data_IF_399799030812
#
_entry.id   IF_399799030812
#
_cell.length_a   1.000
_cell.length_b   1.000
_cell.length_c   1.000
_cell.angle_alpha   90.00
_cell.angle_beta   90.00
_cell.angle_gamma   90.00
#
_symmetry.space_group_name_H-M   'P 1'
#
loop_
_entity.id
_entity.type
_entity.pdbx_description
1 polymer ?
#
# COMPACT_ATOMS: atom_id res chain seq x y z
N UNK A 1 -47.36 6.99 -39.57
CA UNK A 1 -46.53 6.69 -39.90
C UNK A 1 -46.73 5.42 -40.56
N UNK A 2 -47.34 4.40 -40.31
CA UNK A 2 -47.44 3.44 -40.95
C UNK A 2 -48.46 3.40 -41.79
N UNK A 3 -49.20 3.91 -41.73
CA UNK A 3 -50.54 4.70 -42.71
C UNK A 3 -49.70 5.21 -44.43
N UNK A 4 -49.09 6.12 -43.96
CA UNK A 4 -47.95 6.83 -44.86
C UNK A 4 -47.17 5.98 -45.87
N UNK A 5 -46.71 5.09 -44.88
CA UNK A 5 -46.31 3.83 -45.58
C UNK A 5 -46.61 2.93 -46.67
N UNK A 6 -48.01 2.67 -46.35
CA UNK A 6 -49.28 1.97 -46.85
C UNK A 6 -49.27 3.06 -47.97
N UNK A 7 -49.69 4.44 -48.17
CA UNK A 7 -49.94 4.89 -49.05
C UNK A 7 -48.95 5.24 -50.27
N UNK A 8 -47.60 5.09 -49.24
CA UNK A 8 -46.62 5.34 -50.49
C UNK A 8 -46.32 4.02 -51.44
N UNK A 9 -46.73 2.73 -50.55
CA UNK A 9 -45.81 1.17 -50.73
C UNK A 9 -48.01 0.91 -52.20
N UNK A 10 -48.74 2.01 -52.08
CA UNK A 10 -50.08 2.06 -53.03
C UNK A 10 -49.31 2.38 -54.08
N UNK A 11 -48.38 3.36 -53.98
CA UNK A 11 -48.22 3.69 -55.91
C UNK A 11 -47.46 2.37 -56.74
N UNK A 12 -46.80 1.67 -55.86
CA UNK A 12 -45.78 0.64 -56.64
C UNK A 12 -46.40 -0.53 -56.51
N UNK A 13 -47.53 -0.85 -55.85
CA UNK A 13 -48.13 -2.15 -55.54
C UNK A 13 -49.40 -2.73 -55.26
N UNK A 14 -50.58 -3.37 -55.92
CA UNK A 14 -51.65 -3.11 -56.08
C UNK A 14 -52.20 -3.92 -54.96
N UNK A 15 -51.67 -5.19 -54.57
CA UNK A 15 -51.58 -6.02 -53.14
C UNK A 15 -51.08 -6.08 -51.75
N UNK A 16 -51.11 -5.17 -50.68
CA UNK A 16 -50.33 -5.04 -49.59
C UNK A 16 -50.92 -5.55 -48.61
N UNK A 17 -50.02 -6.36 -47.73
CA UNK A 17 -50.73 -7.11 -46.82
C UNK A 17 -49.67 -6.39 -45.31
N UNK A 18 -50.37 -6.16 -44.69
CA UNK A 18 -49.95 -5.77 -43.29
C UNK A 18 -50.14 -6.41 -41.93
N UNK A 19 -48.77 -6.74 -41.79
CA UNK A 19 -49.24 -7.71 -40.26
C UNK A 19 -48.94 -6.18 -39.19
N UNK A 20 -49.66 -5.98 -38.19
CA UNK A 20 -49.84 -5.51 -37.03
C UNK A 20 -50.63 -5.77 -35.66
N UNK A 21 -50.16 -5.44 -34.70
CA UNK A 21 -50.93 -5.62 -33.42
C UNK A 21 -52.57 -5.31 -33.39
N UNK A 22 -53.43 -6.19 -33.00
CA UNK A 22 -54.67 -6.13 -32.97
C UNK A 22 -55.51 -4.42 -32.29
N UNK A 23 -54.61 -4.05 -31.36
CA UNK A 23 -54.98 -2.67 -30.79
C UNK A 23 -54.26 -1.45 -31.24
N UNK A 24 -53.32 -2.03 -32.39
CA UNK A 24 -53.19 -0.60 -33.23
C UNK A 24 -53.91 -0.46 -34.58
N UNK A 25 -54.74 -1.64 -34.91
CA UNK A 25 -55.17 -1.81 -36.22
C UNK A 25 -56.38 -0.44 -36.58
N UNK A 26 -57.27 -0.45 -35.25
CA UNK A 26 -58.27 1.18 -35.47
C UNK A 26 -57.80 2.52 -35.93
N UNK A 27 -56.15 2.54 -35.39
CA UNK A 27 -55.98 3.51 -35.34
C UNK A 27 -55.17 3.98 -37.20
N UNK A 28 -54.36 2.58 -36.75
CA UNK A 28 -53.48 2.53 -38.80
C UNK A 28 -54.90 2.66 -39.99
N UNK A 29 -55.83 2.16 -39.66
CA UNK A 29 -56.68 2.18 -40.54
C UNK A 29 -57.85 3.43 -40.39
N UNK A 30 -57.76 3.53 -39.13
CA UNK A 30 -58.20 5.14 -39.38
C UNK A 30 -57.23 6.03 -40.06
N UNK A 31 -56.51 6.20 -39.92
CA UNK A 31 -55.07 7.51 -40.17
C UNK A 31 -54.75 7.23 -41.72
N UNK A 32 -55.27 5.79 -41.99
CA UNK A 32 -55.27 5.63 -43.55
C UNK A 32 -56.37 5.86 -44.39
N UNK A 33 -57.69 5.74 -44.00
CA UNK A 33 -59.00 6.14 -44.25
C UNK A 33 -58.90 7.72 -44.50
N UNK A 34 -58.62 8.09 -43.52
CA UNK A 34 -59.14 10.11 -43.61
C UNK A 34 -57.58 10.55 -44.11
N UNK A 35 -56.46 9.88 -44.56
CA UNK A 35 -55.23 10.48 -45.52
C UNK A 35 -54.42 11.18 -43.93
N UNK A 36 -54.36 11.01 -42.61
CA UNK A 36 -54.44 11.87 -42.19
C UNK A 36 -52.82 12.71 -42.17
N UNK A 37 -52.35 14.37 -41.93
CA UNK A 37 -51.39 14.69 -41.92
C UNK A 37 -50.29 13.72 -40.96
N UNK A 38 -49.08 13.16 -41.81
CA UNK A 38 -48.03 12.74 -41.02
C UNK A 38 -47.11 13.61 -40.68
N UNK A 39 -46.07 13.81 -39.42
CA UNK A 39 -44.90 14.55 -38.91
C UNK A 39 -44.07 13.22 -40.26
N UNK A 40 -43.18 14.17 -40.99
CA UNK A 40 -42.36 13.75 -41.53
C UNK A 40 -41.00 13.52 -40.35
N UNK A 41 -41.05 12.40 -40.04
CA UNK A 41 -39.87 12.06 -39.26
C UNK A 41 -38.67 11.82 -39.79
N UNK A 42 -37.73 12.94 -39.41
CA UNK A 42 -36.27 13.22 -39.94
C UNK A 42 -36.16 12.03 -39.75
N UNK A 43 -35.83 10.86 -40.35
CA UNK A 43 -34.93 9.88 -40.23
C UNK A 43 -33.69 10.28 -40.15
N UNK A 44 -33.00 10.45 -38.69
CA UNK A 44 -31.41 10.98 -38.44
C UNK A 44 -30.63 9.98 -38.70
N UNK A 45 -30.45 10.48 -40.55
CA UNK A 45 -29.95 9.22 -41.97
C UNK A 45 -28.26 10.10 -41.82
N UNK A 46 -27.84 9.60 -40.61
CA UNK A 46 -26.37 9.63 -40.36
C UNK A 46 -26.24 8.47 -39.90
N UNK A 47 -25.42 7.85 -40.65
CA UNK A 47 -25.20 6.19 -40.66
C UNK A 47 -23.92 6.50 -39.49
N UNK A 48 -24.14 5.27 -38.49
CA UNK A 48 -23.73 5.40 -37.06
C UNK A 48 -21.94 5.60 -37.73
N UNK A 49 -21.29 6.67 -36.89
CA UNK A 49 -20.00 7.04 -37.04
C UNK A 49 -19.15 6.18 -35.93
N UNK A 50 -18.35 5.46 -36.40
CA UNK A 50 -17.67 4.00 -35.63
C UNK A 50 -16.18 5.28 -35.55
N UNK A 51 -16.05 5.33 -33.84
CA UNK A 51 -14.53 5.86 -33.32
C UNK A 51 -13.78 5.28 -32.58
N UNK A 52 -13.18 5.12 -32.42
CA UNK A 52 -11.86 4.88 -31.13
C UNK A 52 -12.44 5.60 -30.09
N UNK A 53 -11.54 4.58 -29.06
CA UNK A 53 -11.90 5.30 -27.57
C UNK A 53 -10.59 5.65 -27.32
N UNK A 54 -10.08 6.15 -26.24
CA UNK A 54 -8.63 6.46 -25.90
C UNK A 54 -8.91 5.86 -24.73
N UNK A 55 -7.63 5.01 -24.24
CA UNK A 55 -7.67 3.94 -23.45
C UNK A 55 -7.99 4.34 -22.07
N UNK A 56 -7.61 5.44 -21.29
CA UNK A 56 -7.63 6.32 -20.06
C UNK A 56 -9.43 6.57 -20.17
N UNK A 57 -10.28 6.50 -21.02
CA UNK A 57 -11.67 6.61 -20.69
C UNK A 57 -12.23 6.02 -20.97
N UNK A 58 -11.92 4.21 -21.09
CA UNK A 58 -12.59 3.43 -21.30
C UNK A 58 -13.91 2.82 -20.23
N UNK A 59 -13.31 2.99 -19.33
CA UNK A 59 -14.00 3.55 -18.00
C UNK A 59 -15.64 4.38 -18.07
N UNK A 60 -15.96 5.41 -18.92
CA UNK A 60 -16.79 5.86 -19.15
C UNK A 60 -17.72 4.89 -20.40
N UNK A 61 -17.28 4.29 -20.90
CA UNK A 61 -17.78 3.46 -22.48
C UNK A 61 -18.43 2.39 -21.84
N UNK A 62 -17.55 1.87 -20.93
CA UNK A 62 -17.62 0.12 -20.47
C UNK A 62 -18.89 0.20 -19.59
N UNK A 63 -20.12 -0.52 -19.41
CA UNK A 63 -20.69 -0.72 -18.12
C UNK A 63 -20.11 -1.77 -17.22
N UNK A 64 -19.20 -1.94 -17.24
CA UNK A 64 -18.31 -2.82 -16.17
C UNK A 64 -16.95 -1.97 -16.25
N UNK A 65 -15.86 -2.59 -15.02
CA UNK A 65 -14.93 -2.21 -15.54
C UNK A 65 -14.16 -2.85 -16.58
N UNK A 66 -13.38 -2.00 -17.06
CA UNK A 66 -12.65 -2.39 -18.57
C UNK A 66 -11.86 -3.56 -18.16
N UNK A 67 -10.84 -3.77 -17.18
CA UNK A 67 -10.10 -4.98 -16.44
C UNK A 67 -11.15 -6.73 -15.97
N UNK A 68 -12.05 -6.10 -16.10
CA UNK A 68 -13.57 -7.13 -15.87
C UNK A 68 -13.89 -7.88 -17.22
N UNK A 69 -14.18 -6.03 -18.05
CA UNK A 69 -14.35 -6.77 -19.47
C UNK A 69 -13.28 -7.28 -20.44
N UNK A 70 -12.26 -7.19 -20.08
CA UNK A 70 -10.91 -7.94 -20.41
C UNK A 70 -11.13 -9.79 -19.62
N UNK A 71 -10.77 -10.03 -18.97
CA UNK A 71 -11.42 -11.33 -18.10
C UNK A 71 -13.12 -12.29 -18.83
N UNK A 72 -13.73 -11.18 -19.40
CA UNK A 72 -15.01 -12.04 -20.19
C UNK A 72 -14.57 -12.08 -21.51
N UNK A 73 -13.69 -11.44 -22.52
CA UNK A 73 -12.88 -11.81 -23.42
C UNK A 73 -12.37 -12.86 -23.73
N UNK A 74 -11.49 -12.98 -22.50
CA UNK A 74 -10.02 -13.96 -22.60
C UNK A 74 -11.04 -15.61 -22.49
N UNK A 75 -12.37 -15.34 -21.67
CA UNK A 75 -13.25 -16.62 -21.37
C UNK A 75 -13.60 -17.25 -22.02
N UNK A 76 -14.10 -16.02 -23.26
CA UNK A 76 -15.35 -16.03 -24.78
C UNK A 76 -13.96 -16.78 -25.24
N UNK A 77 -12.71 -16.36 -25.54
CA UNK A 77 -11.75 -16.75 -26.79
C UNK A 77 -11.20 -18.25 -25.98
N UNK A 78 -11.49 -18.51 -24.83
CA UNK A 78 -11.37 -20.28 -24.21
C UNK A 78 -12.14 -20.82 -23.88
N UNK A 79 -13.46 -20.89 -24.19
CA UNK A 79 -14.70 -21.34 -24.15
C UNK A 79 -14.87 -21.41 -23.30
N UNK A 80 -15.22 -20.48 -22.21
CA UNK A 80 -14.90 -21.06 -20.60
C UNK A 80 -16.45 -20.35 -20.16
N UNK A 81 -17.27 -21.10 -19.18
CA UNK A 81 -18.64 -20.17 -18.81
C UNK A 81 -18.22 -18.88 -18.63
N UNK A 82 -18.90 -18.17 -18.94
CA UNK A 82 -18.61 -16.58 -18.10
C UNK A 82 -19.59 -16.44 -16.48
N UNK A 83 -20.07 -17.24 -15.91
CA UNK A 83 -20.69 -17.09 -14.30
C UNK A 83 -19.75 -17.19 -13.20
N UNK A 84 -18.60 -17.57 -13.91
CA UNK A 84 -17.18 -17.68 -12.96
C UNK A 84 -16.33 -15.61 -13.00
N UNK A 85 -16.63 -15.59 -14.03
CA UNK A 85 -15.87 -14.16 -14.20
C UNK A 85 -16.56 -13.08 -13.87
N UNK A 86 -18.05 -12.96 -13.38
CA UNK A 86 -18.49 -11.47 -12.53
C UNK A 86 -18.44 -12.44 -11.19
N UNK A 87 -18.22 -13.18 -10.46
CA UNK A 87 -18.00 -13.50 -8.85
C UNK A 87 -16.65 -13.65 -8.30
N UNK A 88 -15.64 -13.63 -9.84
CA UNK A 88 -14.09 -13.74 -9.45
C UNK A 88 -13.88 -12.28 -9.89
N UNK A 89 -14.14 -11.90 -10.66
CA UNK A 89 -13.20 -10.29 -10.96
C UNK A 89 -12.76 -9.44 -10.51
N UNK A 90 -13.38 -9.38 -9.18
CA UNK A 90 -12.72 -8.32 -8.63
C UNK A 90 -11.62 -9.11 -7.30
N UNK A 91 -11.66 -10.09 -7.64
CA UNK A 91 -10.42 -11.12 -6.72
C UNK A 91 -9.37 -10.63 -7.66
N UNK A 92 -9.42 -11.06 -9.15
CA UNK A 92 -8.42 -10.84 -10.23
C UNK A 92 -8.36 -9.62 -10.51
N UNK A 93 -8.81 -7.89 -10.51
CA UNK A 93 -8.22 -7.03 -9.99
C UNK A 93 -7.35 -6.92 -8.62
N UNK A 94 -7.59 -7.79 -7.20
CA UNK A 94 -6.76 -7.60 -6.45
C UNK A 94 -5.73 -8.19 -7.16
N UNK A 95 -5.34 -9.57 -7.61
CA UNK A 95 -4.65 -10.65 -7.97
C UNK A 95 -3.22 -9.29 -8.71
N UNK A 96 -4.26 -8.56 -9.62
CA UNK A 96 -3.41 -7.62 -10.14
C UNK A 96 -2.88 -6.76 -9.68
N UNK A 97 -3.51 -5.92 -8.90
CA UNK A 97 -3.05 -4.79 -8.03
C UNK A 97 -2.68 -5.05 -7.07
N UNK A 98 -2.33 -6.27 -6.61
CA UNK A 98 -0.99 -6.86 -5.93
C UNK A 98 0.35 -7.07 -6.62
N UNK A 99 0.16 -7.55 -8.21
CA UNK A 99 1.32 -7.38 -8.95
C UNK A 99 1.87 -6.51 -9.19
N UNK A 100 0.94 -5.53 -9.50
CA UNK A 100 1.28 -3.88 -10.00
C UNK A 100 2.38 -3.22 -8.76
N UNK A 101 1.22 -3.17 -7.61
CA UNK A 101 2.38 -2.94 -6.21
C UNK A 101 3.25 -3.40 -5.84
N UNK A 102 3.72 -4.92 -5.83
CA UNK A 102 4.71 -5.36 -5.61
C UNK A 102 5.91 -5.20 -6.77
N UNK A 103 5.51 -4.83 -8.23
CA UNK A 103 6.70 -4.51 -9.20
C UNK A 103 6.94 -3.34 -8.78
N UNK A 104 6.23 -2.58 -8.43
CA UNK A 104 6.68 -1.40 -8.79
C UNK A 104 7.10 -0.83 -7.02
N UNK A 105 6.44 -1.11 -6.05
CA UNK A 105 7.12 -0.51 -5.02
C UNK A 105 8.46 -1.55 -4.39
N UNK A 106 8.37 -2.76 -4.79
CA UNK A 106 9.51 -4.03 -4.49
C UNK A 106 9.79 -4.38 -2.99
N UNK A 107 8.46 -4.01 -2.66
CA UNK A 107 8.46 -4.25 -0.95
C UNK A 107 9.43 -5.10 -0.27
N UNK A 108 9.87 -5.53 0.70
CA UNK A 108 10.83 -6.56 1.30
C UNK A 108 9.88 -7.16 2.30
N UNK A 109 8.98 -6.56 2.87
CA UNK A 109 7.73 -7.12 3.30
C UNK A 109 6.38 -6.16 2.72
N UNK A 110 5.18 -7.08 2.49
CA UNK A 110 3.78 -6.01 2.32
C UNK A 110 3.16 -6.99 3.09
N UNK A 111 1.86 -6.71 3.75
CA UNK A 111 0.40 -6.64 4.11
C UNK A 111 -0.70 -7.51 3.77
N UNK A 112 -0.16 -7.68 2.19
CA UNK A 112 -1.18 -7.95 1.33
C UNK A 112 -1.20 -9.25 0.89
N UNK A 113 -1.83 -10.03 1.86
CA UNK A 113 -1.97 -11.63 2.07
C UNK A 113 -3.32 -11.63 1.80
N UNK A 114 -3.70 -13.25 1.60
CA UNK A 114 -4.65 -14.11 1.29
C UNK A 114 -5.77 -13.36 2.56
N UNK A 115 -5.25 -13.17 3.76
CA UNK A 115 -6.31 -12.82 5.06
C UNK A 115 -6.91 -11.75 4.74
N UNK A 116 -5.51 -10.28 4.01
CA UNK A 116 -6.08 -9.10 4.17
C UNK A 116 -7.05 -8.88 3.07
N UNK A 117 -6.88 -9.30 2.30
CA UNK A 117 -7.79 -9.70 0.73
C UNK A 117 -9.06 -9.73 1.19
N UNK A 118 -9.54 -11.34 2.18
CA UNK A 118 -10.40 -11.55 2.68
C UNK A 118 -11.12 -10.44 3.59
N UNK A 119 -10.19 -9.32 4.52
CA UNK A 119 -10.51 -8.57 5.32
C UNK A 119 -10.86 -7.65 4.37
N UNK A 120 -10.39 -6.67 2.94
CA UNK A 120 -10.86 -6.58 1.81
C UNK A 120 -12.22 -6.71 1.17
N UNK A 121 -12.20 -7.65 1.06
CA UNK A 121 -13.39 -8.31 0.29
C UNK A 121 -14.71 -8.34 1.40
N UNK A 122 -14.90 -8.50 2.40
CA UNK A 122 -15.81 -8.07 3.57
C UNK A 122 -16.05 -6.86 3.43
N UNK A 123 -15.13 -5.77 3.76
CA UNK A 123 -15.25 -4.85 4.45
C UNK A 123 -16.27 -3.83 3.05
N UNK A 124 -15.33 -4.64 1.74
CA UNK A 124 -16.18 -3.93 0.51
C UNK A 124 -17.46 -4.25 -0.08
N UNK A 125 -17.71 -5.34 0.71
CA UNK A 125 -19.10 -6.18 0.26
C UNK A 125 -20.10 -5.30 1.47
N UNK A 126 -19.59 -5.06 2.74
CA UNK A 126 -20.43 -4.34 3.42
C UNK A 126 -20.89 -2.88 3.08
N UNK A 127 -19.96 -2.58 2.62
CA UNK A 127 -20.14 -1.09 2.08
C UNK A 127 -20.58 -0.91 0.54
N UNK A 128 -20.69 -1.80 -0.23
CA UNK A 128 -22.08 -2.11 -1.09
C UNK A 128 -23.06 -2.21 -0.49
N UNK A 129 -22.83 -2.85 0.09
CA UNK A 129 -24.58 -3.27 1.16
C UNK A 129 -25.09 -2.13 1.39
N UNK A 130 -24.48 -1.30 2.34
CA UNK A 130 -24.96 0.00 3.12
C UNK A 130 -25.50 0.97 1.63
N UNK A 131 -24.73 1.10 1.19
CA UNK A 131 -24.79 1.87 -0.30
C UNK A 131 -26.24 0.96 -1.60
N UNK A 132 -27.01 0.15 -0.85
CA UNK A 132 -28.02 -0.23 -1.76
C UNK A 132 -27.60 -0.80 -3.24
N UNK A 133 -26.51 -1.31 -3.35
CA UNK A 133 -25.64 -1.48 -4.34
C UNK A 133 -25.48 -3.08 -4.49
N UNK A 134 -25.56 -3.89 -5.55
CA UNK A 134 -25.67 -5.09 -6.24
C UNK A 134 -24.16 -5.36 -5.66
N UNK A 135 -22.98 -4.67 -6.77
CA UNK A 135 -21.80 -4.86 -6.94
C UNK A 135 -20.78 -3.32 -6.86
N UNK A 136 -19.83 -3.28 -6.09
CA UNK A 136 -19.22 -2.30 -5.24
C UNK A 136 -18.37 -1.62 -6.66
N UNK A 137 -19.15 -0.06 -6.56
CA UNK A 137 -18.30 0.69 -7.50
C UNK A 137 -16.77 1.23 -7.14
N UNK A 138 -16.28 1.76 -8.40
CA UNK A 138 -14.74 1.87 -8.76
C UNK A 138 -14.08 2.81 -7.03
N UNK A 139 -14.95 3.78 -6.53
CA UNK A 139 -14.64 4.35 -5.45
C UNK A 139 -14.98 3.67 -4.21
N UNK A 140 -15.55 2.59 -4.00
CA UNK A 140 -15.98 1.72 -2.89
C UNK A 140 -14.29 0.42 -2.46
N UNK A 141 -14.23 -0.01 -4.17
CA UNK A 141 -12.82 -0.59 -4.08
C UNK A 141 -11.66 0.31 -3.94
N UNK A 142 -11.61 1.86 -3.97
CA UNK A 142 -9.82 2.23 -3.79
C UNK A 142 -10.31 2.89 -2.41
N UNK A 143 -11.04 3.49 -2.27
CA UNK A 143 -11.58 3.76 -0.40
C UNK A 143 -10.89 2.60 0.59
N UNK A 144 -11.45 1.38 0.12
CA UNK A 144 -11.32 0.24 1.32
C UNK A 144 -10.05 -0.23 1.15
N UNK A 145 -9.34 -0.10 -0.54
CA UNK A 145 -7.94 -0.13 -0.69
C UNK A 145 -6.91 0.63 0.20
N UNK A 146 -7.22 1.80 0.22
CA UNK A 146 -6.56 3.05 0.81
C UNK A 146 -6.88 2.90 2.11
N UNK A 147 -7.95 2.28 2.97
CA UNK A 147 -7.86 2.11 4.16
C UNK A 147 -6.85 0.86 4.62
N UNK A 148 -7.17 -0.10 4.09
CA UNK A 148 -6.39 -1.36 4.63
C UNK A 148 -4.85 -1.00 4.51
N UNK A 149 -4.42 -0.51 3.22
CA UNK A 149 -2.93 -0.85 2.87
C UNK A 149 -2.28 0.43 2.17
N UNK A 150 -3.25 1.44 2.13
CA UNK A 150 -2.67 3.07 2.33
C UNK A 150 -3.09 3.70 0.51
N UNK A 151 -2.55 5.01 0.59
CA UNK A 151 -2.20 5.19 -0.99
C UNK A 151 -1.87 4.55 -2.25
N UNK A 152 -1.06 4.44 -2.07
CA UNK A 152 0.45 2.95 -2.83
C UNK A 152 -0.84 2.12 -3.71
N UNK A 153 -1.32 1.35 -2.72
CA UNK A 153 -2.07 0.14 -2.71
C UNK A 153 -3.45 0.33 -3.28
N UNK A 154 -3.98 1.63 -3.04
CA UNK A 154 -5.16 2.15 -3.59
C UNK A 154 -5.26 2.56 -5.20
N UNK A 155 -4.05 3.12 -5.86
CA UNK A 155 -3.38 3.37 -6.96
C UNK A 155 -3.03 2.22 -7.61
N UNK A 156 -2.69 1.42 -7.23
CA UNK A 156 -2.44 0.34 -7.68
C UNK A 156 -3.60 -0.47 -8.42
N UNK A 157 -4.69 -0.44 -7.16
CA UNK A 157 -6.45 -1.06 -7.23
C UNK A 157 -6.87 -0.07 -8.88
N UNK A 158 -6.38 1.12 -8.70
CA UNK A 158 -7.01 1.85 -9.97
C UNK A 158 -6.63 1.54 -11.33
N UNK A 159 -5.10 1.68 -11.35
CA UNK A 159 -4.69 1.06 -12.30
C UNK A 159 -4.82 -0.16 -12.55
N UNK A 160 -5.05 -1.08 -12.19
CA UNK A 160 -5.49 -2.67 -12.55
C UNK A 160 -6.83 -2.61 -12.73
N UNK A 161 -8.15 -1.86 -12.19
CA UNK A 161 -9.49 -2.00 -12.67
C UNK A 161 -9.87 -1.25 -14.38
N UNK A 162 -8.67 0.02 -14.37
CA UNK A 162 -9.04 0.71 -15.39
C UNK A 162 -7.99 0.03 -16.70
N UNK A 163 -7.17 -1.26 -16.38
CA UNK A 163 -6.38 -2.06 -17.36
C UNK A 163 -7.26 -2.63 -18.65
N UNK A 164 -7.34 -2.48 -19.58
CA UNK A 164 -7.59 -3.11 -20.86
C UNK A 164 -6.56 -3.59 -21.44
N UNK A 165 -6.18 -4.64 -21.79
CA UNK A 165 -4.96 -5.15 -22.38
C UNK A 165 -5.18 -5.14 -24.35
N UNK A 166 -6.86 -5.53 -24.50
CA UNK A 166 -6.66 -5.48 -26.37
C UNK A 166 -6.96 -4.83 -26.79
N UNK A 167 -6.76 -3.58 -26.20
CA UNK A 167 -6.71 -2.02 -27.07
C UNK A 167 -5.62 -2.01 -27.34
N UNK A 168 -5.34 -1.90 -28.74
CA UNK A 168 -4.36 -1.04 -29.74
C UNK A 168 -4.67 -0.08 -30.39
N UNK A 169 -4.26 1.21 -29.60
CA UNK A 169 -4.54 2.13 -31.17
C UNK A 169 -3.93 2.17 -31.92
N UNK A 170 -2.63 2.26 -32.22
CA UNK A 170 -1.32 2.20 -32.82
C UNK A 170 -1.56 1.24 -34.22
N UNK A 171 -2.70 0.16 -34.16
CA UNK A 171 -3.32 -0.19 -35.73
C UNK A 171 -4.76 -0.21 -36.07
N UNK A 172 -5.31 0.91 -35.33
CA UNK A 172 -6.26 1.49 -35.92
C UNK A 172 -6.61 2.59 -36.58
N UNK A 173 -7.04 2.87 -37.99
CA UNK A 173 -7.38 4.38 -38.98
C UNK A 173 -8.61 4.86 -38.51
N UNK A 174 -9.39 4.26 -37.32
CA UNK A 174 -10.57 5.28 -36.82
C UNK A 174 -9.93 6.26 -35.43
N UNK A 175 -10.59 7.90 -35.96
CA UNK A 175 -10.00 8.89 -34.87
C UNK A 175 -10.51 8.27 -33.71
N UNK A 176 -9.65 8.15 -32.53
CA UNK A 176 -10.19 8.27 -30.95
C UNK A 176 -10.85 9.49 -30.42
N UNK A 177 -12.28 9.23 -29.88
CA UNK A 177 -12.37 10.00 -28.89
C UNK A 177 -12.03 9.97 -26.94
N UNK A 178 -11.93 11.22 -27.05
CA UNK A 178 -11.96 11.27 -25.20
C UNK A 178 -13.44 11.52 -24.82
N UNK A 179 -13.36 10.12 -23.95
CA UNK A 179 -14.69 10.30 -23.55
C UNK A 179 -14.93 10.66 -22.10
N UNK A 180 -16.05 11.10 -21.09
CA UNK A 180 -16.61 11.47 -19.86
C UNK A 180 -18.02 11.33 -19.99
N UNK A 181 -18.35 11.51 -19.09
CA UNK A 181 -19.53 11.53 -18.27
C UNK A 181 -20.28 12.37 -18.93
N UNK A 182 -21.47 11.73 -20.36
CA UNK A 182 -22.88 12.10 -21.11
C UNK A 182 -22.09 12.76 -22.09
N UNK A 183 -20.54 12.66 -22.17
CA UNK A 183 -19.63 13.38 -23.31
C UNK A 183 -18.83 13.21 -24.02
N UNK A 184 -18.08 13.26 -25.03
CA UNK A 184 -17.04 13.42 -25.67
C UNK A 184 -16.48 14.28 -26.32
N UNK A 185 -15.08 14.33 -26.34
CA UNK A 185 -14.06 15.40 -27.28
C UNK A 185 -13.54 14.55 -28.00
N UNK A 186 -13.82 15.11 -29.54
CA UNK A 186 -12.94 15.14 -30.78
C UNK A 186 -11.58 15.37 -30.48
N UNK A 187 -10.30 14.64 -31.37
CA UNK A 187 -9.24 15.73 -31.54
C UNK A 187 -8.82 16.73 -31.84
N UNK A 188 -9.85 17.69 -32.47
CA UNK A 188 -9.77 18.99 -32.43
C UNK A 188 -10.40 19.64 -31.09
N UNK A 189 -10.49 18.95 -30.18
CA UNK A 189 -11.12 19.02 -28.43
C UNK A 189 -12.52 19.76 -28.93
N UNK A 190 -13.27 19.30 -29.62
CA UNK A 190 -14.50 19.93 -29.56
C UNK A 190 -15.95 18.84 -29.00
N UNK A 191 -16.00 19.74 -28.00
CA UNK A 191 -17.36 18.92 -27.05
C UNK A 191 -18.30 18.77 -27.43
N UNK A 192 -18.77 17.33 -27.18
CA UNK A 192 -20.25 16.66 -27.74
C UNK A 192 -20.78 16.35 -26.82
N UNK A 193 -21.94 15.86 -26.36
CA UNK A 193 -22.72 15.77 -25.57
C UNK A 193 -23.46 14.20 -26.40
N UNK A 194 -23.43 13.03 -25.67
CA UNK A 194 -23.08 11.90 -25.80
C UNK A 194 -24.50 11.21 -24.62
N UNK A 195 -25.01 10.15 -25.16
CA UNK A 195 -25.96 9.40 -24.14
C UNK A 195 -25.26 8.07 -24.26
N UNK A 196 -24.84 7.38 -23.41
CA UNK A 196 -24.77 5.83 -23.39
C UNK A 196 -26.01 5.23 -22.95
N UNK A 197 -26.36 4.09 -24.07
CA UNK A 197 -27.64 3.61 -24.20
C UNK A 197 -27.52 1.91 -23.21
N UNK A 198 -26.06 1.34 -22.81
CA UNK A 198 -26.09 0.47 -22.31
C UNK A 198 -25.61 0.85 -20.97
N UNK A 199 -25.74 1.89 -20.16
CA UNK A 199 -25.69 2.11 -18.84
C UNK A 199 -26.90 2.14 -18.00
N UNK A 200 -26.86 1.13 -17.35
CA UNK A 200 -28.39 1.46 -16.47
C UNK A 200 -28.05 1.66 -14.96
N UNK A 201 -26.97 1.77 -14.56
CA UNK A 201 -26.15 2.06 -13.39
C UNK A 201 -25.90 3.50 -13.15
N UNK A 202 -26.67 4.69 -11.81
CA UNK A 202 -26.47 5.51 -11.38
C UNK A 202 -25.09 6.53 -11.32
N UNK A 203 -24.44 7.13 -11.80
CA UNK A 203 -22.94 7.09 -11.38
C UNK A 203 -22.89 8.30 -10.82
N UNK A 204 -22.44 9.00 -9.56
CA UNK A 204 -22.12 9.77 -8.82
C UNK A 204 -20.74 10.09 -8.82
N UNK A 205 -20.73 11.43 -8.58
CA UNK A 205 -19.39 12.45 -8.67
C UNK A 205 -18.56 12.25 -7.04
N UNK A 206 -17.39 11.04 -6.73
CA UNK A 206 -17.11 11.16 -5.03
C UNK A 206 -15.57 11.27 -5.44
N UNK A 207 -15.21 12.23 -4.26
CA UNK A 207 -13.78 13.13 -4.45
C UNK A 207 -12.68 11.92 -3.34
N UNK A 208 -11.76 11.35 -4.66
CA UNK A 208 -11.35 10.50 -3.18
C UNK A 208 -9.70 11.57 -3.49
N UNK A 209 -9.21 11.75 -2.49
CA UNK A 209 -7.88 12.22 -2.22
C UNK A 209 -6.53 11.00 -2.48
N UNK A 210 -5.92 11.05 -3.72
CA UNK A 210 -4.70 9.64 -3.54
C UNK A 210 -3.42 11.02 -3.76
N UNK A 211 -2.34 10.27 -3.55
CA UNK A 211 -1.13 10.66 -3.07
C UNK A 211 -0.17 9.66 -4.66
N UNK A 212 -0.21 10.45 -5.61
CA UNK A 212 0.44 9.75 -6.47
C UNK A 212 2.24 9.52 -6.42
N UNK A 213 2.65 8.93 -6.99
CA UNK A 213 4.02 8.86 -7.08
C UNK A 213 4.67 9.94 -7.75
N UNK A 214 5.72 10.60 -7.81
CA UNK A 214 6.07 11.86 -8.36
C UNK A 214 6.95 11.73 -9.69
N UNK A 215 6.51 12.24 -10.67
CA UNK A 215 6.98 11.31 -12.06
C UNK A 215 8.44 12.51 -12.40
N UNK A 216 9.46 11.12 -12.93
CA UNK A 216 10.95 11.39 -12.81
C UNK A 216 11.11 12.60 -12.81
N UNK A 217 10.60 13.41 -13.87
CA UNK A 217 11.03 15.35 -14.37
C UNK A 217 10.97 15.83 -13.28
N UNK A 218 9.96 15.67 -12.16
CA UNK A 218 9.80 16.50 -10.77
C UNK A 218 10.67 15.75 -9.98
N UNK A 219 10.95 14.65 -9.68
CA UNK A 219 12.22 14.05 -9.07
C UNK A 219 13.43 14.86 -9.21
N UNK A 220 13.63 14.97 -10.72
CA UNK A 220 15.00 15.69 -10.65
C UNK A 220 15.07 16.61 -10.62
N UNK A 221 14.37 17.28 -10.77
CA UNK A 221 14.08 19.15 -9.97
C UNK A 221 14.12 19.51 -8.76
N UNK A 222 13.66 18.07 -8.00
CA UNK A 222 13.67 18.60 -6.41
C UNK A 222 14.76 18.21 -6.01
N UNK A 223 15.53 17.02 -7.06
CA UNK A 223 17.26 16.74 -6.79
C UNK A 223 17.81 17.59 -6.55
N UNK A 224 17.86 18.77 -8.08
CA UNK A 224 18.94 19.57 -8.12
C UNK A 224 18.47 20.82 -7.22
N UNK A 225 17.46 21.00 -6.85
CA UNK A 225 17.12 22.16 -5.98
C UNK A 225 17.33 22.08 -4.31
N UNK A 226 18.14 21.07 -4.24
CA UNK A 226 18.28 20.11 -2.65
C UNK A 226 19.41 21.36 -2.24
N UNK A 227 19.33 22.07 -1.06
CA UNK A 227 20.24 22.22 -0.34
C UNK A 227 21.12 21.74 0.46
N UNK A 228 22.22 21.45 0.30
CA UNK A 228 23.47 20.79 1.15
C UNK A 228 23.43 20.95 2.40
N UNK A 229 22.86 22.35 2.98
CA UNK A 229 23.38 22.82 4.52
C UNK A 229 22.10 21.93 5.56
N UNK A 230 21.33 21.91 4.91
CA UNK A 230 20.06 21.86 5.84
C UNK A 230 19.65 20.28 6.09
N UNK A 231 19.41 19.65 6.63
CA UNK A 231 18.37 18.46 6.85
C UNK A 231 17.75 18.08 8.42
N UNK A 232 16.91 18.01 8.32
CA UNK A 232 15.87 17.35 9.43
C UNK A 232 15.56 16.20 9.68
N UNK A 233 15.01 15.56 10.59
CA UNK A 233 13.63 14.22 10.40
C UNK A 233 12.57 14.76 9.99
N UNK A 234 11.76 14.16 10.06
CA UNK A 234 9.93 14.12 10.01
C UNK A 234 9.76 13.47 11.45
N UNK A 235 9.03 14.51 12.02
CA UNK A 235 8.86 14.06 13.67
C UNK A 235 7.73 12.96 13.98
N UNK A 236 6.71 12.84 13.04
CA UNK A 236 6.13 11.86 13.12
C UNK A 236 6.41 10.75 12.83
N UNK A 237 7.38 10.23 12.33
CA UNK A 237 8.32 9.01 12.11
C UNK A 237 9.33 8.79 13.14
N UNK A 238 9.52 10.00 13.57
CA UNK A 238 10.65 10.02 15.30
C UNK A 238 9.85 9.53 16.51
N UNK A 239 8.67 9.90 16.08
CA UNK A 239 7.30 9.43 17.39
C UNK A 239 7.36 8.06 17.13
N UNK A 240 7.05 7.34 16.18
CA UNK A 240 6.81 6.05 15.66
C UNK A 240 8.40 5.13 16.04
N UNK A 241 9.52 5.54 15.48
CA UNK A 241 10.56 4.81 16.17
C UNK A 241 10.93 4.80 17.27
N UNK A 242 10.51 5.77 18.14
CA UNK A 242 10.83 5.89 19.59
C UNK A 242 9.90 5.17 20.48
N UNK A 243 8.49 5.38 19.73
CA UNK A 243 7.66 4.30 20.01
C UNK A 243 7.92 2.95 20.38
N UNK A 244 8.45 2.42 19.32
CA UNK A 244 9.13 1.08 19.06
C UNK A 244 10.13 1.17 19.56
N UNK A 245 11.22 1.68 19.73
CA UNK A 245 12.19 1.58 20.58
C UNK A 245 11.91 1.23 21.86
N UNK A 246 11.08 1.90 22.54
CA UNK A 246 10.74 1.57 23.77
C UNK A 246 10.01 0.41 23.84
N UNK A 247 9.00 -0.16 23.29
CA UNK A 247 8.27 -1.58 23.48
C UNK A 247 9.45 -2.78 23.34
N UNK A 248 10.56 -2.18 22.48
CA UNK A 248 12.15 -3.24 22.07
C UNK A 248 12.77 -3.51 23.60
N UNK A 249 12.78 -2.13 24.54
CA UNK A 249 13.54 -2.19 25.37
C UNK A 249 12.75 -2.77 26.77
N UNK A 250 11.21 -2.65 26.38
CA UNK A 250 10.65 -3.20 27.87
C UNK A 250 10.36 -4.81 27.37
N UNK A 251 10.59 -4.96 26.17
CA UNK A 251 10.98 -6.94 26.06
C UNK A 251 12.42 -7.36 26.00
N UNK A 252 13.30 -6.36 26.00
CA UNK A 252 14.13 -6.87 26.51
C UNK A 252 14.35 -6.80 28.35
N UNK A 253 13.90 -6.20 28.63
CA UNK A 253 13.94 -6.07 30.43
C UNK A 253 13.28 -7.39 31.19
N UNK A 254 12.18 -7.47 30.28
CA UNK A 254 11.45 -9.01 30.89
C UNK A 254 12.27 -10.13 30.28
N UNK A 255 12.99 -10.23 29.58
CA UNK A 255 13.96 -11.48 28.67
C UNK A 255 15.05 -11.36 29.99
N UNK A 256 15.82 -10.41 30.22
CA UNK A 256 16.72 -10.26 31.17
C UNK A 256 16.15 -10.48 32.91
N UNK A 257 14.96 -10.27 32.87
CA UNK A 257 14.27 -10.58 34.57
C UNK A 257 13.87 -11.98 34.71
N UNK A 258 13.27 -12.52 33.28
CA UNK A 258 13.45 -14.29 33.16
C UNK A 258 14.45 -15.13 33.16
N UNK A 259 15.36 -14.75 32.81
CA UNK A 259 16.60 -15.64 33.03
C UNK A 259 17.04 -15.35 34.36
N UNK A 260 16.75 -14.45 35.30
CA UNK A 260 17.35 -14.49 36.56
C UNK A 260 16.27 -15.50 37.28
N UNK A 261 14.99 -15.68 37.11
CA UNK A 261 13.96 -16.40 37.95
C UNK A 261 14.62 -17.17 38.61
N UNK A 262 14.03 -17.21 39.51
CA UNK A 262 13.93 -18.68 40.74
C UNK A 262 13.11 -19.14 40.85
N UNK A 263 13.38 -20.75 41.11
CA UNK A 263 12.10 -21.30 41.42
C UNK A 263 12.10 -21.46 42.85
N UNK A 264 11.38 -21.40 44.19
CA UNK A 264 11.01 -21.62 45.50
C UNK A 264 10.23 -22.38 45.77
N UNK A 265 10.15 -23.24 46.65
CA UNK A 265 9.11 -24.23 47.47
C UNK A 265 7.92 -23.24 48.28
N UNK A 266 6.71 -23.31 47.74
CA UNK A 266 5.61 -22.38 47.86
C UNK A 266 6.02 -22.67 49.91
N UNK A 267 5.79 -21.66 50.61
CA UNK A 267 5.83 -21.41 51.43
C UNK A 267 4.27 -20.97 52.38
N UNK A 268 4.30 -19.51 51.54
CA UNK A 268 3.14 -18.63 51.97
C UNK A 268 2.51 -17.50 51.09
N UNK A 269 3.56 -17.31 49.73
CA UNK A 269 2.90 -16.33 49.07
C UNK A 269 3.38 -17.07 47.31
N UNK A 270 2.35 -16.38 46.33
CA UNK A 270 2.57 -16.77 45.04
C UNK A 270 3.31 -16.29 44.21
N UNK A 271 4.28 -15.19 44.99
CA UNK A 271 5.50 -14.40 44.42
C UNK A 271 4.67 -13.81 43.24
N UNK A 272 6.03 -14.40 41.88
CA UNK A 272 5.58 -14.21 40.51
C UNK A 272 4.46 -14.92 39.57
N UNK A 273 4.09 -15.80 40.21
CA UNK A 273 3.08 -16.82 39.87
C UNK A 273 3.59 -18.29 39.83
N UNK A 274 3.29 -19.54 39.55
CA UNK A 274 3.64 -20.90 39.83
C UNK A 274 3.83 -21.40 38.79
N UNK A 275 5.43 -21.97 39.47
CA UNK A 275 5.94 -22.74 38.44
C UNK A 275 6.06 -23.83 37.82
N UNK A 276 4.73 -24.26 37.00
CA UNK A 276 4.42 -24.95 36.38
C UNK A 276 5.86 -26.03 35.95
N UNK A 277 6.34 -25.73 35.90
CA UNK A 277 8.42 -26.86 34.85
C UNK A 277 8.50 -27.90 36.14
N UNK A 278 8.91 -26.43 37.31
CA UNK A 278 9.50 -27.03 38.52
C UNK A 278 8.67 -27.90 39.37
N UNK A 279 7.20 -27.68 39.41
CA UNK A 279 6.08 -28.06 40.10
C UNK A 279 5.84 -29.66 39.55
N UNK A 280 6.09 -30.04 38.28
CA UNK A 280 5.76 -31.15 37.89
C UNK A 280 6.70 -31.75 38.06
N UNK A 281 8.43 -31.29 37.44
CA UNK A 281 9.48 -32.18 38.11
C UNK A 281 9.48 -32.49 39.56
N UNK A 282 8.93 -32.15 40.69
CA UNK A 282 8.68 -32.55 42.00
C UNK A 282 7.28 -32.81 42.47
N UNK A 283 6.67 -33.19 41.42
CA UNK A 283 5.25 -33.85 41.40
C UNK A 283 4.93 -34.68 42.38
N UNK A 284 6.06 -35.50 42.96
CA UNK A 284 6.17 -37.46 43.57
C UNK A 284 5.95 -36.46 44.87
N UNK A 285 7.05 -34.95 45.10
CA UNK A 285 7.10 -34.98 46.75
C UNK A 285 5.30 -33.88 47.40
N UNK A 286 4.62 -33.78 46.37
CA UNK A 286 3.48 -32.91 47.02
C UNK A 286 3.70 -31.63 46.89
N UNK A 287 4.95 -31.41 46.41
CA UNK A 287 5.82 -29.60 46.55
C UNK A 287 4.40 -28.42 45.53
N UNK A 288 4.34 -27.75 46.11
CA UNK A 288 4.22 -26.51 44.56
C UNK A 288 5.58 -25.84 44.69
N UNK A 289 5.94 -25.53 43.16
CA UNK A 289 6.81 -24.81 43.15
C UNK A 289 6.34 -23.02 42.41
N UNK A 290 7.22 -21.95 43.03
CA UNK A 290 6.75 -20.78 42.89
C UNK A 290 7.77 -20.39 42.25
N UNK A 291 7.43 -19.32 41.20
CA UNK A 291 8.87 -18.25 40.66
C UNK A 291 9.06 -17.26 41.38
N UNK A 292 9.81 -16.46 41.65
CA UNK A 292 10.37 -15.41 42.04
C UNK A 292 10.93 -14.45 40.94
N UNK A 293 11.18 -13.56 40.49
CA UNK A 293 11.61 -12.40 39.31
C UNK A 293 12.28 -11.72 40.34
N UNK A 294 13.69 -11.75 40.83
CA UNK A 294 14.46 -11.11 41.21
C UNK A 294 14.17 -9.63 40.24
N UNK A 295 14.01 -8.32 41.13
CA UNK A 295 13.77 -6.74 40.68
C UNK A 295 15.00 -6.99 39.18
N UNK A 296 14.72 -6.62 38.38
CA UNK A 296 15.93 -6.35 37.06
C UNK A 296 16.41 -5.60 37.53
N UNK A 297 17.74 -5.49 38.26
CA UNK A 297 18.93 -4.41 37.97
C UNK A 297 19.47 -3.75 36.71
N UNK A 298 19.26 -4.57 35.98
CA UNK A 298 20.28 -4.25 34.41
C UNK A 298 18.89 -3.27 33.60
N UNK A 299 19.87 -2.02 33.55
CA UNK A 299 18.70 -0.73 32.50
C UNK A 299 19.28 -1.77 31.24
N UNK A 300 19.06 -1.13 30.13
CA UNK A 300 18.83 -1.26 28.63
C UNK A 300 18.99 0.04 28.38
N UNK A 301 20.25 0.51 27.92
CA UNK A 301 20.53 1.70 27.61
C UNK A 301 20.60 2.00 26.03
N UNK A 302 21.05 0.86 24.99
CA UNK A 302 21.27 0.70 23.73
C UNK A 302 20.53 0.05 23.06
N UNK A 303 20.49 -0.30 22.06
CA UNK A 303 19.00 -1.03 20.82
C UNK A 303 19.63 -0.78 20.18
N UNK A 304 19.88 -2.14 18.96
CA UNK A 304 20.87 -2.00 17.53
C UNK A 304 19.45 -2.57 16.71
N UNK A 305 18.89 -2.15 15.86
CA UNK A 305 18.10 -2.42 14.90
C UNK A 305 19.31 -3.80 13.69
N UNK A 306 18.82 -4.82 13.30
CA UNK A 306 19.81 -4.95 11.91
C UNK A 306 18.79 -5.71 11.23
N UNK A 307 18.64 -5.04 10.10
CA UNK A 307 16.65 -5.50 9.04
C UNK A 307 17.69 -6.07 8.04
N UNK A 308 18.78 -5.72 7.45
CA UNK A 308 19.65 -6.55 6.84
C UNK A 308 20.68 -6.83 7.05
N UNK A 309 20.54 -8.59 6.62
CA UNK A 309 22.13 -9.30 6.98
C UNK A 309 23.22 -9.61 5.61
N UNK A 310 24.42 -9.08 6.04
CA UNK A 310 25.46 -9.04 5.26
C UNK A 310 25.09 -7.59 4.11
N UNK A 311 24.76 -6.43 4.78
CA UNK A 311 24.15 -5.44 3.46
C UNK A 311 25.48 -5.08 2.94
N UNK A 312 25.34 -5.21 1.39
CA UNK A 312 26.10 -4.72 0.59
C UNK A 312 26.20 -3.16 0.85
N UNK A 313 27.66 -2.80 1.31
CA UNK A 313 27.83 -1.36 1.51
C UNK A 313 27.57 -0.14 0.21
N UNK A 314 27.77 -0.78 -0.81
CA UNK A 314 27.33 -0.33 -2.07
C UNK A 314 25.68 0.27 -2.35
N UNK A 315 24.85 -0.13 -1.72
CA UNK A 315 23.48 -0.02 -1.23
C UNK A 315 22.87 0.57 -0.20
N UNK A 316 24.13 0.52 0.88
CA UNK A 316 24.16 1.99 2.10
C UNK A 316 24.94 2.72 2.12
N UNK A 317 24.86 3.37 1.17
CA UNK A 317 25.78 4.77 1.12
C UNK A 317 26.33 5.96 2.31
N UNK A 318 25.10 5.67 2.82
CA UNK A 318 24.31 7.26 3.41
C UNK A 318 24.72 6.37 4.73
N UNK A 319 25.89 7.05 5.66
CA UNK A 319 26.19 6.63 6.87
C UNK A 319 26.26 7.88 7.75
N UNK A 320 25.41 7.94 9.14
CA UNK A 320 25.35 9.54 9.77
C UNK A 320 24.74 8.78 11.24
N UNK A 321 25.02 9.90 11.85
CA UNK A 321 25.12 9.34 13.75
C UNK A 321 24.08 11.05 13.54
N UNK A 322 22.85 11.03 14.01
CA UNK A 322 21.52 12.05 14.24
C UNK A 322 21.77 12.20 15.48
N UNK A 323 21.46 13.82 16.37
CA UNK A 323 21.26 13.90 17.77
C UNK A 323 19.97 14.33 17.40
N UNK A 324 19.37 14.07 18.60
CA UNK A 324 18.27 13.77 19.39
C UNK A 324 17.86 15.58 19.48
N UNK A 325 16.91 16.18 18.89
CA UNK A 325 16.69 17.37 18.96
C UNK A 325 15.51 17.71 20.47
N UNK A 326 15.11 16.64 20.76
CA UNK A 326 14.28 16.83 22.50
C UNK A 326 14.59 15.96 23.16
N UNK A 327 14.36 16.22 24.18
CA UNK A 327 15.14 14.91 25.48
C UNK A 327 13.95 13.68 25.57
N UNK A 328 13.40 13.05 24.89
CA UNK A 328 12.63 11.89 24.86
C UNK A 328 13.19 11.04 23.55
N UNK A 329 13.98 11.72 22.68
CA UNK A 329 14.59 11.47 21.24
C UNK A 329 15.68 10.45 21.85
N UNK A 330 16.19 9.67 21.38
CA UNK A 330 17.16 8.86 21.27
C UNK A 330 18.28 9.52 20.61
N UNK A 331 19.83 9.71 21.06
CA UNK A 331 21.13 9.71 19.71
C UNK A 331 21.15 8.07 18.70
N UNK A 332 20.84 9.02 17.58
CA UNK A 332 20.55 7.62 16.33
C UNK A 332 21.99 7.65 15.38
N UNK A 333 22.64 6.61 15.68
CA UNK A 333 23.05 5.99 14.29
C UNK A 333 22.83 5.08 13.44
N UNK A 334 22.62 5.29 12.43
CA UNK A 334 22.81 4.42 10.92
C UNK A 334 23.17 4.14 9.96
N UNK A 335 23.32 3.39 9.00
CA UNK A 335 23.41 3.49 7.76
C UNK A 335 21.98 2.82 7.02
N UNK A 336 21.88 3.67 5.99
CA UNK A 336 20.93 3.92 5.07
C UNK A 336 20.97 4.09 3.51
N UNK A 337 20.21 3.56 2.76
CA UNK A 337 20.45 4.29 1.18
C UNK A 337 20.34 5.31 0.49
N UNK A 338 20.60 6.34 -0.08
CA UNK A 338 20.66 7.54 -0.08
C UNK A 338 19.64 8.09 -0.57
N UNK A 339 18.73 9.09 0.65
CA UNK A 339 17.60 9.83 0.25
C UNK A 339 17.55 10.87 -0.68
N UNK A 340 18.57 11.04 -1.61
CA UNK A 340 18.42 11.44 -2.87
C UNK A 340 18.53 10.48 -3.98
N UNK A 341 18.28 9.51 -4.41
CA UNK A 341 17.91 8.31 -5.02
C UNK A 341 16.02 8.51 -5.18
N UNK A 342 15.60 8.64 -4.29
CA UNK A 342 13.86 8.45 -4.16
C UNK A 342 13.29 10.08 -3.69
N UNK A 343 13.14 10.24 -4.37
CA UNK A 343 12.96 12.19 -4.23
C UNK A 343 11.24 11.81 -4.26
N UNK A 344 10.65 12.15 -2.88
CA UNK A 344 8.83 12.09 -2.75
C UNK A 344 8.30 13.25 -3.01
N UNK A 345 8.89 14.72 -2.94
CA UNK A 345 8.19 15.91 -2.17
C UNK A 345 9.40 16.86 -2.28
N UNK A 346 8.91 18.19 -2.67
CA UNK A 346 9.70 19.54 -2.82
C UNK A 346 10.65 19.12 -1.59
N UNK A 347 12.13 19.01 -1.65
CA UNK A 347 12.56 18.92 -0.43
C UNK A 347 12.55 17.60 0.82
N UNK A 348 11.56 16.68 -0.03
CA UNK A 348 11.65 15.46 0.68
C UNK A 348 12.46 13.98 0.08
N UNK A 349 13.49 13.61 0.70
CA UNK A 349 13.66 12.44 0.49
C UNK A 349 13.42 11.20 1.08
N UNK A 350 13.71 9.94 0.48
CA UNK A 350 12.82 8.53 1.01
C UNK A 350 14.13 7.80 1.51
N UNK A 351 14.74 7.01 2.76
CA UNK A 351 15.50 6.58 3.02
C UNK A 351 14.99 5.26 3.65
N UNK A 352 15.87 4.32 3.24
CA UNK A 352 15.69 3.09 4.40
C UNK A 352 16.51 2.28 5.03
N UNK A 353 16.57 2.40 6.13
CA UNK A 353 17.40 2.02 7.53
C UNK A 353 18.21 -0.13 6.70
N UNK A 354 19.20 0.03 6.32
CA UNK A 354 20.03 -1.05 6.67
C UNK A 354 19.77 -1.97 8.04
N UNK A 355 20.39 -1.00 8.89
CA UNK A 355 20.30 -0.88 10.38
C UNK A 355 20.57 0.42 11.34
N UNK A 356 20.47 0.28 12.20
CA UNK A 356 20.29 1.72 13.35
C UNK A 356 20.80 1.75 14.62
N UNK A 357 21.59 2.03 15.13
CA UNK A 357 21.69 2.27 16.66
C UNK A 357 20.70 3.40 17.39
N UNK A 358 20.09 3.22 18.80
CA UNK A 358 19.71 3.79 19.38
C UNK A 358 19.76 4.68 21.04
N UNK A 359 20.32 5.40 21.01
CA UNK A 359 21.29 5.20 22.48
C UNK A 359 19.87 5.99 23.28
N UNK A 360 19.43 5.92 24.35
CA UNK A 360 18.43 6.30 25.15
C UNK A 360 18.85 6.16 26.68
N UNK A 361 19.12 7.33 27.44
CA UNK A 361 19.07 8.57 26.76
C UNK A 361 20.10 9.05 26.29
N UNK A 362 19.44 10.25 25.53
CA UNK A 362 20.41 10.49 24.58
C UNK A 362 21.60 11.46 24.95
N UNK A 363 22.50 10.90 24.44
CA UNK A 363 24.21 11.59 24.60
C UNK A 363 24.80 11.91 23.69
N UNK A 364 25.63 12.75 23.44
CA UNK A 364 26.50 13.40 22.56
C UNK A 364 27.49 12.71 22.29
N UNK A 365 27.53 11.62 21.08
CA UNK A 365 29.08 10.89 20.83
C UNK A 365 29.21 11.04 19.71
N UNK A 366 30.60 11.29 19.23
CA UNK A 366 31.27 11.27 18.10
C UNK A 366 31.02 10.74 16.65
N UNK A 367 31.11 10.76 15.40
CA UNK A 367 29.99 9.99 13.95
C UNK A 367 30.88 8.70 14.35
N UNK A 368 30.19 7.62 14.36
CA UNK A 368 30.77 6.09 14.61
C UNK A 368 31.40 5.72 13.57
N UNK A 369 31.77 6.16 12.06
CA UNK A 369 31.55 5.59 11.23
C UNK A 369 33.10 6.37 10.74
N UNK A 370 33.53 7.86 11.38
CA UNK A 370 34.29 8.28 11.15
C UNK A 370 35.37 8.37 12.59
N UNK A 371 34.99 7.73 13.41
CA UNK A 371 35.67 7.37 14.69
C UNK A 371 36.68 6.23 14.46
N UNK A 372 38.12 6.91 14.97
CA UNK A 372 39.39 5.79 14.57
C UNK A 372 39.51 4.60 15.86
N UNK A 373 38.92 5.02 17.01
CA UNK A 373 38.13 4.09 17.97
C UNK A 373 37.26 2.92 17.81
N UNK A 374 36.96 3.06 16.84
CA UNK A 374 35.76 1.62 16.45
C UNK A 374 36.15 1.09 14.98
N UNK A 375 36.70 0.09 15.18
CA UNK A 375 37.81 -0.62 14.29
C UNK A 375 37.89 -2.07 14.06
N UNK A 376 37.78 -2.39 14.82
CA UNK A 376 37.36 -4.02 15.35
C UNK A 376 36.19 -4.35 13.27
N UNK A 377 35.04 -4.02 13.75
CA UNK A 377 34.03 -4.18 12.81
C UNK A 377 34.57 -3.97 11.52
N UNK A 378 34.25 -4.84 10.19
CA UNK A 378 34.67 -4.44 9.42
C UNK A 378 33.45 -4.50 8.37
N UNK A 379 32.39 -5.02 8.36
CA UNK A 379 31.21 -4.78 7.98
C UNK A 379 30.29 -3.45 8.93
N UNK A 380 29.24 -2.78 8.19
CA UNK A 380 28.56 -1.76 8.39
C UNK A 380 27.72 -2.27 10.02
N UNK A 381 27.32 -3.46 9.73
CA UNK A 381 26.51 -3.70 10.83
C UNK A 381 27.63 -4.33 12.12
N UNK A 382 28.95 -4.71 11.64
CA UNK A 382 29.99 -4.96 12.99
C UNK A 382 30.27 -3.99 13.50
N UNK A 383 30.55 -2.88 12.52
CA UNK A 383 30.94 -1.06 13.38
C UNK A 383 29.68 -0.73 13.89
N UNK A 384 28.55 -0.82 13.62
CA UNK A 384 27.49 -0.43 14.43
C UNK A 384 27.30 -1.07 15.80
N UNK A 385 27.55 -2.58 15.79
CA UNK A 385 27.94 -2.88 16.84
C UNK A 385 28.70 -2.56 17.69
N UNK A 386 30.27 -2.46 17.12
CA UNK A 386 31.21 -2.58 17.80
C UNK A 386 30.61 -0.63 18.66
N UNK A 387 30.15 0.12 18.06
CA UNK A 387 29.73 1.39 18.11
C UNK A 387 28.88 1.51 19.80
N UNK A 388 27.93 -0.07 19.26
CA UNK A 388 27.25 -0.11 20.38
C UNK A 388 27.81 -0.14 21.59
N UNK A 389 28.94 -1.42 21.71
CA UNK A 389 29.42 -2.10 22.63
C UNK A 389 30.47 -1.26 23.06
N UNK A 390 31.18 -0.17 22.67
CA UNK A 390 31.96 0.72 23.30
C UNK A 390 31.32 2.36 24.00
N UNK A 391 30.22 2.27 23.09
CA UNK A 391 29.43 3.56 24.07
C UNK A 391 28.56 2.95 25.01
N UNK A 392 27.95 2.01 25.26
CA UNK A 392 26.79 1.22 26.21
C UNK A 392 27.74 1.20 27.78
N UNK A 393 27.12 2.00 28.44
CA UNK A 393 27.35 2.11 29.93
C UNK A 393 26.92 0.91 30.45
N UNK A 394 25.98 0.18 29.72
CA UNK A 394 25.17 -1.22 30.57
C UNK A 394 26.33 -2.72 30.42
N UNK A 395 26.10 -3.53 30.95
CA UNK A 395 26.81 -4.92 30.63
C UNK A 395 26.00 -5.74 29.36
N UNK A 396 24.25 -4.95 29.24
CA UNK A 396 23.83 -5.67 27.94
C UNK A 396 23.17 -4.87 27.45
N UNK A 397 23.06 -5.51 25.98
CA UNK A 397 22.54 -4.54 24.69
C UNK A 397 21.76 -5.40 24.09
N UNK A 398 20.81 -4.58 23.72
CA UNK A 398 19.62 -5.45 22.60
C UNK A 398 19.67 -5.37 21.34
N UNK A 399 19.72 -6.18 20.66
CA UNK A 399 20.25 -6.51 19.64
C UNK A 399 19.16 -7.57 18.57
N UNK A 400 17.91 -6.60 17.89
CA UNK A 400 16.67 -6.92 17.18
C UNK A 400 17.09 -7.30 15.64
N UNK A 401 17.46 -8.80 15.24
CA UNK A 401 17.73 -8.95 13.93
C UNK A 401 17.23 -9.96 13.35
N UNK A 402 16.94 -10.63 12.18
CA UNK A 402 16.31 -11.66 11.55
C UNK A 402 17.02 -12.97 11.70
N UNK A 403 18.28 -13.06 11.77
CA UNK A 403 19.06 -14.00 12.48
C UNK A 403 19.88 -14.07 13.56
N UNK A 404 20.08 -15.24 14.35
CA UNK A 404 20.78 -15.36 15.93
C UNK A 404 21.72 -14.61 15.91
N UNK A 405 22.71 -13.94 16.81
CA UNK A 405 23.99 -13.38 16.80
C UNK A 405 24.64 -14.27 16.50
N UNK A 406 25.52 -13.80 14.95
CA UNK A 406 26.79 -14.35 14.57
C UNK A 406 27.81 -14.55 15.39
N UNK A 407 28.89 -15.07 15.62
CA UNK A 407 30.16 -15.87 15.85
C UNK A 407 31.15 -14.73 16.13
N UNK A 408 31.31 -13.55 15.20
CA UNK A 408 31.99 -12.30 15.25
C UNK A 408 31.42 -11.74 16.18
N UNK A 409 30.05 -11.10 16.17
CA UNK A 409 29.28 -10.20 17.09
C UNK A 409 29.81 -10.50 18.36
N UNK A 410 29.25 -12.16 18.46
CA UNK A 410 29.86 -12.03 20.12
C UNK A 410 31.31 -12.16 20.55
N UNK A 411 32.06 -12.43 19.29
CA UNK A 411 34.00 -12.28 19.78
C UNK A 411 34.14 -10.97 20.24
N UNK A 412 33.46 -9.68 19.26
CA UNK A 412 33.55 -8.34 19.51
C UNK A 412 32.64 -7.81 20.82
N UNK A 413 31.51 -8.41 20.87
CA UNK A 413 31.08 -7.64 22.38
C UNK A 413 31.98 -8.66 23.41
N UNK A 414 32.35 -9.75 23.67
CA UNK A 414 33.82 -10.38 24.75
C UNK A 414 34.59 -9.49 24.80
N UNK A 415 35.14 -8.78 24.12
CA UNK A 415 36.27 -7.95 23.77
C UNK A 415 35.98 -6.33 24.89
N UNK A 416 34.77 -6.04 24.86
CA UNK A 416 34.19 -5.19 24.85
C UNK A 416 33.53 -5.39 26.63
N UNK A 417 34.10 -6.76 27.26
CA UNK A 417 32.97 -7.10 28.50
C UNK A 417 31.08 -6.54 28.30
N UNK A 418 30.62 -7.30 27.36
CA UNK A 418 28.75 -6.66 26.66
C UNK A 418 28.79 -7.99 26.73
N UNK A 419 27.17 -8.54 26.94
CA UNK A 419 26.25 -9.36 26.96
C UNK A 419 25.31 -8.53 25.69
N UNK A 420 25.23 -9.55 24.38
CA UNK A 420 24.01 -9.37 23.65
C UNK A 420 22.33 -10.36 24.28
N UNK A 421 21.34 -9.30 24.28
CA UNK A 421 20.33 -9.89 24.51
C UNK A 421 19.83 -10.12 22.79
N UNK A 422 18.96 -11.10 22.40
CA UNK A 422 18.74 -11.38 21.09
C UNK A 422 17.06 -11.17 20.76
N UNK A 423 17.15 -10.42 20.13
CA UNK A 423 15.09 -10.29 19.78
C UNK A 423 15.04 -10.51 18.60
N UNK A 424 14.00 -11.95 18.38
CA UNK A 424 13.95 -12.16 16.74
C UNK A 424 13.33 -11.06 15.86
N UNK A 425 13.58 -10.67 14.87
CA UNK A 425 12.94 -9.43 13.70
C UNK A 425 11.39 -9.93 13.97
N UNK A 426 11.28 -11.45 14.02
CA UNK A 426 10.21 -12.28 13.62
C UNK A 426 8.90 -11.94 14.34
N UNK A 427 9.51 -11.67 16.35
CA UNK A 427 8.68 -11.27 16.96
C UNK A 427 7.64 -9.89 16.89
N UNK A 428 7.82 -9.01 15.59
CA UNK A 428 7.24 -7.96 15.25
C UNK A 428 6.25 -8.14 14.45
N UNK A 429 5.21 -7.19 14.02
CA UNK A 429 4.86 -7.58 12.84
C UNK A 429 5.51 -6.74 11.65
N UNK A 430 5.21 -7.66 10.25
CA UNK A 430 6.16 -6.96 9.41
C UNK A 430 5.92 -5.99 8.68
N UNK A 431 4.62 -4.97 9.11
CA UNK A 431 3.92 -3.92 8.53
C UNK A 431 5.11 -2.85 9.42
N UNK A 432 4.88 -3.45 10.52
CA UNK A 432 5.86 -2.54 11.86
C UNK A 432 7.42 -2.07 11.22
N UNK A 433 7.88 -3.71 11.08
CA UNK A 433 9.16 -3.22 10.38
C UNK A 433 9.46 -2.46 9.57
N UNK A 434 8.90 -2.51 8.31
CA UNK A 434 8.80 -1.97 7.12
C UNK A 434 8.34 -0.24 7.32
N UNK A 435 7.47 0.15 8.17
CA UNK A 435 7.34 1.12 8.86
C UNK A 435 8.29 2.18 9.37
N UNK A 436 8.64 1.59 10.31
CA UNK A 436 10.08 1.98 11.06
C UNK A 436 11.29 1.68 10.01
N UNK A 437 11.27 1.07 9.54
CA UNK A 437 12.14 0.97 8.12
C UNK A 437 12.74 1.90 7.45
N UNK A 438 11.59 2.72 7.14
CA UNK A 438 11.55 3.59 5.91
C UNK A 438 11.39 5.11 6.83
N UNK A 439 12.09 5.78 6.60
CA UNK A 439 12.11 7.08 6.93
C UNK A 439 12.12 8.16 5.88
N UNK A 440 12.02 9.77 6.30
CA UNK A 440 11.68 11.15 5.26
C UNK A 440 13.03 11.90 6.15
N UNK A 441 13.67 12.21 4.99
CA UNK A 441 14.89 13.50 5.37
C UNK A 441 14.23 14.48 4.77
N UNK A 442 13.92 15.69 5.46
CA UNK A 442 13.49 17.36 5.12
C UNK A 442 14.75 17.71 4.69
N UNK A 443 14.68 19.06 3.61
CA UNK A 443 15.81 19.57 3.55
C UNK A 443 15.33 20.98 4.24
N UNK A 444 15.34 20.95 5.54
CA UNK A 444 14.88 22.12 6.37
C UNK A 444 13.90 21.72 7.10
N UNK A 445 13.73 22.79 8.12
CA UNK A 445 12.11 22.55 8.92
C UNK A 445 10.77 23.04 8.86
N UNK A 446 11.04 24.20 7.88
CA UNK A 446 10.44 24.72 6.99
C UNK A 446 9.10 23.75 6.47
N UNK A 447 10.06 22.59 5.92
CA UNK A 447 9.10 21.63 4.68
C UNK A 447 8.28 21.04 5.75
N UNK A 448 8.35 20.73 7.12
CA UNK A 448 7.71 20.00 8.12
C UNK A 448 6.11 20.44 8.14
N UNK A 449 5.76 21.58 7.27
CA UNK A 449 4.44 22.84 7.50
C UNK A 449 3.79 21.42 5.90
N UNK A 450 4.46 21.10 4.89
CA UNK A 450 3.63 20.77 4.26
C UNK A 450 4.19 19.47 3.76
N UNK A 451 5.12 18.47 4.20
CA UNK A 451 5.57 17.55 4.14
C UNK A 451 4.73 16.40 4.16
N UNK A 452 3.02 16.43 5.11
CA UNK A 452 2.74 15.29 5.19
C UNK A 452 1.64 15.37 4.00
N UNK A 453 1.49 16.28 2.77
CA UNK A 453 0.74 16.50 1.46
C UNK A 453 1.38 15.46 0.25
N UNK A 454 3.07 15.11 0.76
CA UNK A 454 4.19 14.22 0.24
C UNK A 454 3.96 12.82 0.82
N UNK A 455 4.23 12.60 1.84
CA UNK A 455 4.63 11.62 2.09
C UNK A 455 3.30 10.60 2.64
N UNK A 456 3.44 9.64 1.77
CA UNK A 456 2.60 8.36 2.00
C UNK A 456 2.08 7.54 3.25
N UNK A 457 1.13 7.06 3.99
CA UNK A 457 1.20 6.64 4.88
C UNK A 457 0.95 5.15 4.23
N UNK A 458 1.85 4.08 4.76
CA UNK A 458 2.32 2.67 4.60
C UNK A 458 0.88 2.08 5.43
#
# INVERSE_FOLDING_TARGET
>A
WMAYQLHQLEMDFKNITIICSILDWPWIKEAYNERKPYDQKITPLDNPKIYAVEKETLFFTLAEFPYITYLNEIYRQEIKPDKEVVIDGIKEILIQARKIFTQKHRPRYHNLTSQTFQTYLQYARNLTLIENRLTPDLYTLITVAKQISGDPFAIAVLEAAREYPFQVLESTSIEPLTLGIDKAVDSDNTPMNMKNRLSENQIEWRGINLKPEPNIKKQAQWKYNWDPYGQCSWPPEDDQIESFNTHVREQSKLLLSNDLARSEKFSSSIKDGVDMRDTLRHWHEGDIYVKEIPASRGRIEIVVFIFDIEPNPNNYPWCQTWYAEHNKESTLCFFATDYMNDMVGPGVGRATYGGCMMIYPPRPIPDIWKDPRIHIGKTLEEKLLEAAFFHSQEKHITVVTPCLPKPNWRKISRKYHKSIIHIPLKRFSNQTIEKVRRFHVLNGKQIRSFAKHFIQDL
#
